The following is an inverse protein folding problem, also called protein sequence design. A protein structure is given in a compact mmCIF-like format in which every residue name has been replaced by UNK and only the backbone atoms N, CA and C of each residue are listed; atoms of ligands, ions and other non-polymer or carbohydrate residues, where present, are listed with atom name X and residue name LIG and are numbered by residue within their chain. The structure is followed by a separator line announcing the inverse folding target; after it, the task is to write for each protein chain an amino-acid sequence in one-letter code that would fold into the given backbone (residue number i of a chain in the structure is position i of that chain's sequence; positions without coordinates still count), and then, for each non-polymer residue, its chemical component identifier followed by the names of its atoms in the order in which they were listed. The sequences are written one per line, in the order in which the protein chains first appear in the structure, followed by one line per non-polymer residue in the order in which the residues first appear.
data_IF_551265500396
#
_entry.id   IF_551265500396
#
_cell.length_a   1.000
_cell.length_b   1.000
_cell.length_c   1.000
_cell.angle_alpha   90.00
_cell.angle_beta   90.00
_cell.angle_gamma   90.00
#
_symmetry.space_group_name_H-M   'P 1'
#
loop_
_entity.id
_entity.type
_entity.pdbx_description
1 polymer ?
#
# COMPACT_ATOMS: atom_id res chain seq x y z
N UNK A 1 6.72 -14.62 -43.81
CA UNK A 1 7.53 -15.30 -42.86
C UNK A 1 6.27 -15.91 -42.13
N UNK A 2 6.27 -17.35 -42.20
CA UNK A 2 4.96 -18.18 -41.68
C UNK A 2 4.88 -17.66 -40.01
N UNK A 3 3.55 -17.92 -39.81
CA UNK A 3 3.89 -17.48 -38.25
C UNK A 3 4.45 -19.06 -37.14
N UNK A 4 5.25 -18.31 -36.58
CA UNK A 4 5.80 -19.13 -35.48
C UNK A 4 4.76 -20.07 -34.81
N UNK A 5 4.92 -21.09 -34.86
CA UNK A 5 3.80 -22.00 -33.88
C UNK A 5 4.05 -21.64 -32.44
N UNK A 6 3.31 -21.28 -31.81
CA UNK A 6 3.42 -21.21 -30.02
C UNK A 6 3.97 -21.80 -29.21
N UNK A 7 5.74 -21.79 -28.86
CA UNK A 7 6.22 -22.89 -28.43
C UNK A 7 5.57 -23.30 -27.20
N UNK A 8 5.88 -24.65 -26.11
CA UNK A 8 4.93 -24.68 -25.41
C UNK A 8 5.67 -23.92 -24.40
N UNK A 9 5.03 -23.27 -23.40
CA UNK A 9 5.37 -22.65 -22.25
C UNK A 9 6.53 -23.56 -21.26
N UNK A 10 7.29 -22.67 -20.90
CA UNK A 10 8.51 -23.34 -19.97
C UNK A 10 7.66 -23.68 -18.24
N UNK A 11 6.83 -23.06 -18.30
CA UNK A 11 6.00 -23.01 -17.02
C UNK A 11 5.04 -21.86 -16.52
N UNK A 12 4.21 -22.07 -15.65
CA UNK A 12 3.24 -21.46 -15.38
C UNK A 12 3.71 -20.59 -13.98
N UNK A 13 3.23 -19.36 -13.77
CA UNK A 13 3.09 -18.20 -12.67
C UNK A 13 1.57 -17.78 -12.21
N UNK A 14 1.55 -18.24 -11.26
CA UNK A 14 -0.33 -17.60 -10.87
C UNK A 14 0.31 -16.07 -9.69
N UNK A 15 -0.13 -15.10 -10.20
CA UNK A 15 0.12 -14.22 -9.51
C UNK A 15 -1.55 -13.64 -8.55
N UNK A 16 -1.29 -13.87 -7.21
CA UNK A 16 -3.23 -13.14 -6.51
C UNK A 16 -2.58 -11.58 -5.80
N UNK A 17 -3.38 -11.31 -6.76
CA UNK A 17 -3.59 -9.47 -6.40
C UNK A 17 -3.22 -8.79 -7.86
N UNK A 18 -3.84 -7.83 -7.87
CA UNK A 18 -3.10 -7.41 -9.15
C UNK A 18 -3.05 -5.62 -8.70
N UNK A 19 -2.50 -5.00 -7.16
CA UNK A 19 -1.68 -4.07 -6.76
C UNK A 19 -0.25 -3.88 -7.31
N UNK A 20 -0.34 -2.72 -6.87
CA UNK A 20 1.51 -2.60 -7.12
C UNK A 20 2.75 -3.35 -7.41
N UNK A 21 2.47 -4.69 -6.29
CA UNK A 21 3.60 -5.71 -6.89
C UNK A 21 3.05 -7.01 -7.48
N UNK A 22 1.61 -7.02 -7.76
CA UNK A 22 1.24 -8.50 -8.58
C UNK A 22 1.38 -8.13 -9.76
N UNK A 23 0.56 -6.85 -10.10
CA UNK A 23 0.46 -6.08 -11.65
C UNK A 23 1.59 -6.53 -12.21
N UNK A 24 2.96 -5.51 -11.49
CA UNK A 24 3.82 -5.11 -11.82
C UNK A 24 4.91 -6.51 -12.00
N UNK A 25 4.46 -7.59 -11.05
CA UNK A 25 5.47 -9.38 -11.10
C UNK A 25 4.74 -9.95 -12.55
N UNK A 26 3.30 -9.83 -13.00
CA UNK A 26 2.83 -10.51 -13.71
C UNK A 26 3.14 -9.60 -14.87
N UNK A 27 3.19 -8.30 -15.23
CA UNK A 27 3.61 -8.00 -16.11
C UNK A 27 5.36 -8.05 -16.67
N UNK A 28 6.28 -8.00 -15.64
CA UNK A 28 7.57 -7.79 -15.83
C UNK A 28 7.79 -9.62 -16.17
N UNK A 29 7.40 -10.35 -15.26
CA UNK A 29 7.60 -11.86 -15.54
C UNK A 29 7.33 -12.06 -17.57
N UNK A 30 6.29 -11.68 -18.13
CA UNK A 30 5.89 -12.02 -19.31
C UNK A 30 6.66 -11.19 -20.31
N UNK A 31 7.29 -9.87 -19.72
CA UNK A 31 8.27 -9.26 -20.53
C UNK A 31 9.33 -9.92 -20.73
N UNK A 32 10.17 -9.94 -19.90
CA UNK A 32 11.42 -10.97 -19.56
C UNK A 32 11.52 -12.15 -19.69
N UNK A 33 10.90 -13.14 -19.54
CA UNK A 33 10.42 -14.03 -20.30
C UNK A 33 10.55 -14.02 -21.48
N UNK A 34 10.33 -13.34 -22.27
CA UNK A 34 10.01 -12.89 -24.12
C UNK A 34 8.55 -13.64 -24.03
N UNK A 35 7.35 -13.59 -23.23
CA UNK A 35 6.40 -14.70 -23.15
C UNK A 35 6.68 -16.49 -23.22
N UNK A 36 7.31 -16.70 -22.73
CA UNK A 36 7.88 -18.07 -22.61
C UNK A 36 6.92 -18.23 -21.60
N UNK A 37 6.67 -17.55 -19.96
CA UNK A 37 6.26 -18.21 -19.20
C UNK A 37 4.81 -17.26 -19.26
N UNK A 38 3.66 -19.25 -18.65
CA UNK A 38 2.31 -18.62 -18.82
C UNK A 38 1.83 -17.81 -17.57
N UNK A 39 1.12 -16.75 -17.39
CA UNK A 39 0.79 -15.99 -16.30
C UNK A 39 -0.49 -15.73 -16.25
N UNK A 40 -1.00 -16.27 -14.44
CA UNK A 40 -2.47 -16.01 -14.77
C UNK A 40 -2.49 -15.11 -13.02
N UNK A 41 -3.02 -13.72 -13.66
CA UNK A 41 -3.25 -12.84 -12.51
C UNK A 41 -4.51 -13.01 -11.86
N UNK A 42 -4.50 -13.80 -11.01
CA UNK A 42 -5.97 -13.18 -10.27
C UNK A 42 -6.54 -12.26 -9.11
N UNK A 43 -7.12 -11.40 -9.49
CA UNK A 43 -7.90 -10.08 -9.31
C UNK A 43 -9.22 -10.01 -8.55
N UNK A 44 -9.22 -9.70 -7.28
CA UNK A 44 -11.26 -9.93 -6.74
C UNK A 44 -11.84 -8.71 -7.81
N UNK A 45 -11.16 -7.48 -7.60
CA UNK A 45 -12.10 -6.06 -8.37
C UNK A 45 -11.79 -5.99 -10.22
N UNK A 46 -12.48 -5.47 -10.53
CA UNK A 46 -12.20 -4.94 -12.02
C UNK A 46 -11.65 -4.15 -12.30
N UNK A 47 -10.86 -3.42 -11.34
CA UNK A 47 -10.40 -1.95 -11.86
C UNK A 47 -9.30 -2.21 -10.70
N UNK A 48 -8.04 -1.41 -10.77
CA UNK A 48 -7.35 -1.14 -9.73
C UNK A 48 -7.76 0.67 -9.79
N UNK A 49 -7.38 0.59 -8.14
CA UNK A 49 -8.10 2.22 -7.33
C UNK A 49 -6.45 2.20 -6.80
N UNK A 50 -5.39 3.56 -6.64
CA UNK A 50 -4.48 3.73 -6.34
C UNK A 50 -4.81 4.03 -4.86
N UNK A 51 -3.88 3.67 -3.57
CA UNK A 51 -4.29 4.07 -2.50
C UNK A 51 -3.15 5.65 -2.38
N UNK A 52 -1.69 5.71 -3.17
CA UNK A 52 -0.96 6.52 -3.14
C UNK A 52 -2.09 7.86 -3.83
N UNK A 53 -2.29 9.15 -3.85
CA UNK A 53 -2.80 10.28 -4.33
C UNK A 53 -4.41 9.79 -3.72
N UNK A 54 -4.74 8.88 -3.27
CA UNK A 54 -6.18 9.15 -2.53
C UNK A 54 -6.69 9.84 -1.43
N UNK A 55 -5.71 10.08 -1.11
CA UNK A 55 -6.17 11.73 -0.02
C UNK A 55 -5.93 12.97 -0.83
N UNK A 56 -5.79 12.99 -1.74
CA UNK A 56 -6.18 14.36 -3.32
C UNK A 56 -8.04 14.14 -3.30
N UNK A 57 -8.38 12.69 -3.39
CA UNK A 57 -9.75 12.61 -3.45
C UNK A 57 -10.49 13.18 -2.33
N UNK A 58 -10.05 12.83 -0.95
CA UNK A 58 -10.35 12.96 0.37
C UNK A 58 -10.53 15.30 0.48
N UNK A 59 -8.95 15.13 -0.15
CA UNK A 59 -9.30 16.88 0.35
C UNK A 59 -9.74 17.45 -1.10
N UNK A 60 -10.63 16.88 -1.95
CA UNK A 60 -11.48 17.34 -3.27
C UNK A 60 -10.53 18.47 -4.28
N UNK A 61 -9.25 17.81 -4.25
CA UNK A 61 -8.84 18.34 -5.65
C UNK A 61 -8.47 17.16 -6.93
N UNK A 62 -9.50 15.86 -6.31
CA UNK A 62 -9.12 15.00 -7.93
C UNK A 62 -10.77 13.91 -7.21
N UNK A 63 -10.69 13.69 -7.90
CA UNK A 63 -11.76 12.36 -8.65
C UNK A 63 -11.42 10.90 -8.31
N UNK A 64 -12.21 9.98 -7.97
CA UNK A 64 -11.60 8.80 -7.56
C UNK A 64 -11.73 8.47 -9.50
N UNK A 65 -12.34 8.89 -10.51
CA UNK A 65 -11.94 8.42 -12.16
C UNK A 65 -10.23 8.30 -12.22
N UNK A 66 -9.53 9.54 -11.87
CA UNK A 66 -8.34 9.95 -11.94
C UNK A 66 -7.24 9.18 -11.10
N UNK A 67 -7.98 8.26 -10.25
CA UNK A 67 -6.61 7.14 -9.71
C UNK A 67 -7.27 6.09 -9.83
N UNK A 68 -8.38 6.10 -10.70
CA UNK A 68 -8.67 4.22 -11.11
C UNK A 68 -8.02 3.89 -12.56
N UNK A 69 -7.65 2.37 -12.40
CA UNK A 69 -7.21 1.75 -13.90
C UNK A 69 -7.76 0.67 -14.05
N UNK A 70 -7.74 0.14 -15.35
CA UNK A 70 -8.24 -1.29 -15.84
C UNK A 70 -6.97 -2.06 -16.06
N UNK A 71 -7.34 -3.30 -16.24
CA UNK A 71 -6.09 -4.18 -16.25
C UNK A 71 -5.99 -4.56 -17.76
N UNK A 72 -6.40 -3.96 -18.66
CA UNK A 72 -6.36 -4.15 -20.30
C UNK A 72 -4.83 -3.80 -20.82
N UNK A 73 -3.74 -3.04 -20.10
CA UNK A 73 -2.58 -3.40 -20.53
C UNK A 73 -1.79 -4.97 -20.01
N UNK A 74 -1.77 -5.14 -19.18
CA UNK A 74 -2.07 -6.33 -18.79
C UNK A 74 -2.02 -7.52 -19.65
N UNK A 75 -3.48 -7.64 -19.84
CA UNK A 75 -3.77 -8.46 -21.27
C UNK A 75 -3.15 -8.42 -22.20
N UNK A 76 -2.65 -7.00 -22.93
CA UNK A 76 -1.65 -6.97 -23.96
C UNK A 76 -0.78 -7.32 -24.02
N UNK A 77 -0.02 -7.66 -22.86
CA UNK A 77 1.44 -8.25 -22.52
C UNK A 77 1.01 -9.90 -22.69
N UNK A 78 -0.19 -10.44 -22.56
CA UNK A 78 -0.62 -12.09 -22.58
C UNK A 78 -0.80 -12.08 -21.30
N UNK A 79 -0.96 -11.63 -20.37
CA UNK A 79 -1.30 -12.19 -19.17
C UNK A 79 -2.76 -12.25 -19.08
N UNK A 80 -3.05 -13.44 -18.56
CA UNK A 80 -4.42 -13.67 -17.97
C UNK A 80 -5.16 -13.28 -16.67
N UNK A 81 -5.79 -12.28 -16.92
CA UNK A 81 -6.27 -11.68 -16.04
C UNK A 81 -7.60 -12.30 -15.89
N UNK A 82 -7.69 -13.10 -14.24
CA UNK A 82 -8.99 -14.09 -13.83
C UNK A 82 -9.38 -13.13 -12.55
N UNK A 83 -10.93 -12.63 -12.85
CA UNK A 83 -11.25 -11.74 -12.48
C UNK A 83 -12.22 -13.06 -11.03
N UNK A 84 -11.74 -13.14 -10.03
CA UNK A 84 -11.44 -14.32 -8.85
C UNK A 84 -11.37 -13.56 -7.73
N UNK A 85 -11.52 -14.41 -6.48
CA UNK A 85 -10.97 -14.33 -5.15
C UNK A 85 -10.27 -15.81 -4.85
N UNK A 86 -9.14 -15.80 -4.53
CA UNK A 86 -8.27 -16.95 -4.19
C UNK A 86 -8.88 -17.38 -2.56
N UNK A 87 -9.02 -18.28 -2.61
CA UNK A 87 -10.21 -18.80 -1.13
C UNK A 87 -9.22 -19.75 -0.31
N UNK A 88 -8.33 -20.47 -1.16
CA UNK A 88 -6.69 -21.29 -0.24
C UNK A 88 -5.56 -21.79 -1.07
N UNK A 89 -5.02 -21.89 -0.49
CA UNK A 89 -3.58 -22.16 -1.70
C UNK A 89 -2.75 -23.13 -0.58
N UNK A 90 -2.82 -24.58 -1.76
CA UNK A 90 -2.45 -25.77 -1.16
C UNK A 90 -1.12 -26.04 -1.44
N UNK A 91 0.22 -25.29 -1.36
CA UNK A 91 1.30 -25.52 -1.39
C UNK A 91 1.85 -26.91 -1.72
N UNK A 92 1.38 -27.94 -1.22
CA UNK A 92 2.48 -28.88 -0.96
C UNK A 92 1.55 -29.33 -2.39
N UNK A 93 0.07 -29.81 -3.16
CA UNK A 93 0.13 -29.78 -4.42
C UNK A 93 0.48 -29.01 -5.74
N UNK A 94 0.57 -27.47 -5.21
CA UNK A 94 0.82 -26.02 -5.84
C UNK A 94 -0.44 -26.31 -6.54
N UNK A 95 -1.81 -25.94 -5.80
CA UNK A 95 -2.45 -25.42 -6.63
C UNK A 95 -3.90 -24.35 -5.59
N UNK A 96 -4.00 -23.57 -6.37
CA UNK A 96 -5.04 -21.99 -5.79
C UNK A 96 -6.24 -22.70 -6.30
N UNK A 97 -7.27 -22.45 -5.06
CA UNK A 97 -8.24 -23.01 -5.27
C UNK A 97 -8.79 -21.35 -5.20
N UNK A 98 -10.14 -21.06 -6.13
CA UNK A 98 -10.11 -19.86 -6.13
C UNK A 98 -12.19 -20.15 -5.56
N UNK A 99 -12.84 -18.50 -5.53
CA UNK A 99 -13.91 -18.81 -4.79
C UNK A 99 -14.68 -19.81 -5.32
N UNK A 100 -15.09 -18.68 -6.70
CA UNK A 100 -16.12 -19.70 -7.37
C UNK A 100 -15.99 -21.59 -7.93
N UNK A 101 -15.12 -21.82 -7.43
CA UNK A 101 -14.57 -23.12 -7.43
C UNK A 101 -13.77 -24.17 -8.12
N UNK A 102 -12.98 -22.45 -8.99
CA UNK A 102 -12.49 -23.26 -9.99
C UNK A 102 -10.70 -23.09 -9.16
N UNK A 103 -9.48 -24.59 -9.86
CA UNK A 103 -8.26 -24.47 -9.25
C UNK A 103 -7.19 -24.34 -10.34
N UNK A 104 -6.88 -23.86 -9.91
CA UNK A 104 -5.16 -23.33 -10.90
C UNK A 104 -3.80 -23.84 -10.02
N UNK A 105 -3.26 -24.81 -11.09
CA UNK A 105 -1.64 -25.12 -10.69
C UNK A 105 -0.72 -24.33 -11.04
N UNK A 106 0.34 -24.14 -10.49
CA UNK A 106 1.43 -23.52 -10.75
C UNK A 106 2.61 -23.90 -10.04
N UNK A 107 4.21 -23.57 -11.56
CA UNK A 107 5.18 -24.22 -11.19
C UNK A 107 5.84 -23.08 -9.77
N UNK A 108 5.38 -21.97 -10.35
CA UNK A 108 5.94 -20.71 -8.95
C UNK A 108 4.96 -20.04 -9.00
N UNK A 109 4.33 -19.32 -7.46
CA UNK A 109 3.26 -18.66 -6.75
C UNK A 109 3.81 -16.96 -6.60
N UNK A 110 3.24 -16.12 -6.92
CA UNK A 110 3.35 -14.68 -6.46
C UNK A 110 1.87 -14.13 -5.07
N UNK A 111 2.34 -14.20 -4.69
CA UNK A 111 1.34 -13.32 -3.34
C UNK A 111 1.58 -12.31 -3.04
N UNK A 112 0.51 -10.89 -3.67
CA UNK A 112 0.93 -10.09 -3.53
C UNK A 112 -0.79 -9.25 -2.65
N UNK A 113 -0.73 -9.61 -1.55
CA UNK A 113 -2.27 -9.78 -0.75
C UNK A 113 -2.80 -8.37 -0.04
N UNK A 114 -1.74 -7.49 0.10
CA UNK A 114 -1.51 -5.96 0.83
C UNK A 114 -1.34 -6.36 2.13
N UNK A 115 -2.20 -5.74 2.87
CA UNK A 115 -2.23 -5.50 4.44
C UNK A 115 -4.21 -6.00 4.80
N UNK A 116 -4.46 -6.27 5.91
CA UNK A 116 -5.39 -6.69 6.64
C UNK A 116 -5.43 -5.56 7.70
N UNK A 117 -6.27 -5.65 8.25
CA UNK A 117 -6.78 -4.60 9.70
C UNK A 117 -7.29 -5.54 10.73
N UNK A 118 -6.02 -5.20 12.00
CA UNK A 118 -6.36 -5.66 13.32
C UNK A 118 -7.58 -5.02 14.40
N UNK A 119 -8.57 -4.96 13.31
CA UNK A 119 -9.88 -4.28 14.48
C UNK A 119 -10.35 -4.31 15.88
N UNK A 120 -10.04 -5.46 16.18
CA UNK A 120 -10.21 -6.14 17.60
C UNK A 120 -8.94 -5.78 18.29
N UNK A 121 -7.75 -5.22 17.78
CA UNK A 121 -7.19 -4.41 18.61
C UNK A 121 -7.30 -3.12 19.46
N UNK A 122 -8.74 -2.73 18.87
CA UNK A 122 -9.36 -1.17 19.40
C UNK A 122 -10.42 -1.99 20.09
N UNK A 123 -10.70 -1.93 21.07
CA UNK A 123 -12.55 -1.96 21.55
C UNK A 123 -13.64 -1.55 20.95
N UNK A 124 -14.74 -1.65 20.91
CA UNK A 124 -15.43 -1.58 20.33
C UNK A 124 -15.46 -1.07 18.59
N UNK A 125 -14.36 -1.63 18.65
CA UNK A 125 -14.14 -1.60 16.81
C UNK A 125 -14.88 -2.94 16.14
N UNK A 126 -16.44 -3.20 16.16
CA UNK A 126 -16.52 -3.97 15.99
C UNK A 126 -17.71 -4.32 14.27
N UNK A 127 -18.03 -5.03 13.61
CA UNK A 127 -18.81 -5.11 12.36
C UNK A 127 -19.71 -3.42 12.61
N UNK A 128 -20.48 -3.51 13.26
CA UNK A 128 -21.19 -2.27 13.42
C UNK A 128 -20.22 -1.24 13.02
N UNK A 129 -19.66 -0.61 14.22
CA UNK A 129 -18.85 0.63 14.12
C UNK A 129 -18.19 0.51 12.72
N UNK A 130 -17.26 -0.52 12.44
CA UNK A 130 -16.90 0.12 10.82
C UNK A 130 -17.55 0.55 9.95
N UNK A 131 -18.89 0.39 10.21
CA UNK A 131 -19.97 1.02 9.30
C UNK A 131 -20.40 2.88 9.40
N UNK A 132 -19.27 3.33 10.35
CA UNK A 132 -19.47 4.78 10.52
C UNK A 132 -18.31 5.04 10.82
N UNK A 133 -17.33 4.53 11.11
CA UNK A 133 -15.90 4.95 11.57
C UNK A 133 -15.01 4.26 10.45
N UNK A 134 -15.01 5.39 9.70
CA UNK A 134 -14.15 4.69 8.50
C UNK A 134 -12.65 5.04 8.75
N UNK A 135 -11.62 4.05 8.18
CA UNK A 135 -10.31 3.89 8.54
C UNK A 135 -9.89 4.32 6.84
N UNK A 136 -10.63 4.26 5.98
CA UNK A 136 -10.30 4.73 4.43
C UNK A 136 -8.87 4.66 4.02
N UNK A 137 -8.24 3.25 4.36
CA UNK A 137 -6.75 2.74 4.33
C UNK A 137 -6.56 1.82 3.16
N UNK A 138 -7.09 1.21 2.61
CA UNK A 138 -7.85 0.56 0.94
C UNK A 138 -8.64 2.10 0.13
N UNK A 139 -8.14 2.26 -0.81
CA UNK A 139 -8.77 3.24 -1.97
C UNK A 139 -9.71 2.69 -2.33
N UNK A 140 -10.86 2.82 -2.59
CA UNK A 140 -12.30 2.34 -3.09
C UNK A 140 -13.40 3.57 -2.87
N UNK A 141 -14.20 2.56 -2.33
CA UNK A 141 -15.88 3.23 -1.76
C UNK A 141 -16.01 4.12 -0.47
N UNK A 142 -14.88 3.78 0.22
CA UNK A 142 -15.36 3.88 1.63
C UNK A 142 -13.92 5.38 0.83
N UNK A 143 -13.07 5.74 0.55
CA UNK A 143 -12.57 6.79 0.03
C UNK A 143 -13.57 8.06 0.13
N UNK A 144 -15.05 7.61 -0.97
CA UNK A 144 -15.94 8.76 -1.05
C UNK A 144 -16.97 8.76 0.48
N UNK A 145 -17.06 7.85 0.61
CA UNK A 145 -17.93 7.59 1.67
C UNK A 145 -17.20 8.64 3.24
N UNK A 146 -15.88 8.76 3.47
CA UNK A 146 -15.38 9.68 3.93
C UNK A 146 -15.61 10.81 3.73
N UNK A 147 -15.29 10.83 2.33
CA UNK A 147 -15.01 12.78 1.94
C UNK A 147 -16.64 12.99 2.30
N UNK A 148 -17.56 12.01 2.13
CA UNK A 148 -19.05 12.47 2.13
C UNK A 148 -19.21 12.75 3.66
N UNK A 149 -18.66 12.56 4.80
CA UNK A 149 -18.84 12.46 6.30
C UNK A 149 -17.88 14.04 6.14
N UNK A 150 -16.82 13.81 5.49
CA UNK A 150 -16.12 15.20 5.82
C UNK A 150 -16.99 16.67 5.36
N UNK A 151 -17.74 16.50 3.86
CA UNK A 151 -19.09 17.27 3.43
C UNK A 151 -19.89 18.07 4.78
N UNK A 152 -20.43 16.50 5.29
CA UNK A 152 -21.63 16.45 5.79
C UNK A 152 -21.12 17.03 7.07
N UNK A 153 -19.91 17.16 7.48
CA UNK A 153 -19.49 17.95 9.04
C UNK A 153 -20.12 19.19 9.51
N UNK A 154 -20.25 20.34 10.14
CA UNK A 154 -20.63 21.08 10.94
C UNK A 154 -19.38 22.05 10.42
N UNK A 155 -19.52 23.30 10.20
CA UNK A 155 -18.11 24.06 10.25
C UNK A 155 -18.43 24.31 11.49
N UNK A 156 -17.00 24.14 12.64
CA UNK A 156 -16.64 23.92 13.71
C UNK A 156 -16.60 22.77 14.38
N UNK A 157 -16.83 21.73 13.39
CA UNK A 157 -16.73 20.82 14.01
C UNK A 157 -14.95 19.49 14.04
N UNK A 158 -14.80 18.83 14.70
CA UNK A 158 -14.01 18.27 15.06
C UNK A 158 -13.73 16.63 13.55
N UNK A 159 -12.43 16.93 12.88
CA UNK A 159 -12.38 15.72 12.49
C UNK A 159 -10.72 14.69 13.44
N UNK A 160 -11.21 13.76 13.73
CA UNK A 160 -10.23 12.99 14.45
C UNK A 160 -9.57 11.94 13.47
N UNK A 161 -8.19 12.26 13.75
CA UNK A 161 -7.63 10.96 12.90
C UNK A 161 -6.77 10.29 13.11
N UNK A 162 -6.61 9.05 13.85
CA UNK A 162 -5.48 8.49 14.66
C UNK A 162 -4.79 7.81 13.87
N UNK A 163 -3.35 7.79 13.92
CA UNK A 163 -2.44 6.91 13.66
C UNK A 163 -1.71 5.61 13.97
N UNK A 164 -2.26 4.68 13.40
CA UNK A 164 -1.62 3.70 14.29
C UNK A 164 -0.28 3.30 14.86
N UNK A 165 0.22 2.51 15.81
CA UNK A 165 1.73 1.80 15.69
C UNK A 165 2.65 1.35 14.80
N UNK A 166 3.86 2.10 14.54
CA UNK A 166 4.32 1.34 13.51
C UNK A 166 4.62 0.13 13.34
N UNK A 167 4.95 -0.48 12.68
CA UNK A 167 4.99 -0.82 11.30
C UNK A 167 3.67 -0.24 10.61
N UNK A 168 3.21 0.52 9.73
CA UNK A 168 2.26 0.39 8.96
C UNK A 168 2.13 0.84 7.52
N UNK A 169 1.01 0.61 6.81
CA UNK A 169 1.28 0.98 5.00
C UNK A 169 1.52 2.38 5.16
N UNK A 170 2.37 2.96 4.14
CA UNK A 170 2.40 4.21 4.06
C UNK A 170 2.31 5.02 4.97
N UNK A 171 3.36 5.04 5.85
CA UNK A 171 3.75 6.14 6.81
C UNK A 171 4.20 7.65 6.56
N UNK A 172 3.99 8.28 5.60
CA UNK A 172 3.81 9.88 5.22
C UNK A 172 1.98 10.01 5.29
N UNK A 173 1.53 8.76 5.14
CA UNK A 173 0.29 9.03 4.52
C UNK A 173 -0.94 9.61 5.59
N UNK A 174 -0.88 9.15 6.68
CA UNK A 174 -1.70 9.94 7.61
C UNK A 174 -1.34 11.56 7.86
N UNK A 175 -0.64 11.68 7.75
CA UNK A 175 0.19 13.56 7.75
C UNK A 175 -0.48 13.80 6.82
N UNK A 176 -0.64 13.04 5.52
CA UNK A 176 -0.43 14.18 4.22
C UNK A 176 -2.36 13.94 4.31
N UNK A 177 -3.02 12.99 4.85
CA UNK A 177 -4.32 12.81 4.94
C UNK A 177 -4.84 14.21 5.76
N UNK A 178 -4.20 14.56 6.99
CA UNK A 178 -4.45 15.26 7.51
C UNK A 178 -4.20 16.94 7.01
N UNK A 179 -3.34 17.10 6.20
CA UNK A 179 -3.26 18.53 5.78
C UNK A 179 -4.09 18.61 4.18
N UNK A 180 -4.59 16.90 3.45
CA UNK A 180 -6.06 17.70 2.46
C UNK A 180 -6.80 17.70 3.61
N UNK A 181 -7.49 17.22 4.69
CA UNK A 181 -8.45 17.34 5.21
C UNK A 181 -8.49 19.07 5.63
N UNK A 182 -7.14 19.61 6.55
CA UNK A 182 -7.32 20.32 6.86
C UNK A 182 -7.27 21.77 5.47
N UNK A 183 -6.83 21.64 3.83
CA UNK A 183 -6.91 22.36 3.24
C UNK A 183 -8.33 22.74 2.74
N UNK A 184 -9.23 21.42 2.29
CA UNK A 184 -10.39 21.44 2.47
C UNK A 184 -11.17 22.36 3.55
N UNK A 185 -11.02 22.27 4.98
CA UNK A 185 -11.44 22.75 6.39
C UNK A 185 -11.31 24.27 6.40
N UNK A 186 -10.23 24.66 5.59
CA UNK A 186 -9.88 25.70 5.48
C UNK A 186 -10.43 26.71 4.41
N UNK A 187 -10.81 26.35 3.53
CA UNK A 187 -11.75 26.60 2.64
C UNK A 187 -13.41 26.84 2.66
N UNK A 188 -13.84 25.69 3.42
CA UNK A 188 -15.35 25.13 3.35
C UNK A 188 -15.90 25.23 4.93
N UNK A 189 -15.02 25.32 5.58
CA UNK A 189 -14.93 25.00 7.17
C UNK A 189 -14.44 25.90 8.14
N UNK A 190 -13.64 26.96 8.17
CA UNK A 190 -12.78 27.47 8.70
C UNK A 190 -12.71 27.92 10.27
N UNK A 191 -13.41 27.40 10.75
CA UNK A 191 -14.11 27.15 12.35
C UNK A 191 -13.66 25.75 12.94
N UNK A 192 -13.86 24.68 12.12
CA UNK A 192 -13.21 23.35 12.10
C UNK A 192 -11.87 23.03 12.40
N UNK A 193 -11.45 21.92 13.19
CA UNK A 193 -9.86 21.46 13.03
C UNK A 193 -10.16 20.14 12.80
N UNK A 194 -8.95 19.32 12.38
CA UNK A 194 -8.32 17.93 12.62
C UNK A 194 -7.23 17.58 13.88
N UNK A 195 -7.47 16.66 14.23
CA UNK A 195 -6.96 16.17 15.39
C UNK A 195 -6.28 15.32 15.25
N UNK A 196 -5.15 15.39 15.15
CA UNK A 196 -4.27 13.92 14.61
C UNK A 196 -4.15 12.77 16.22
N UNK A 197 -4.30 12.09 16.52
CA UNK A 197 -4.32 11.08 17.49
C UNK A 197 -3.05 9.96 17.03
N UNK A 198 -1.72 10.14 17.49
CA UNK A 198 -0.72 9.13 16.76
C UNK A 198 -0.29 8.22 17.62
N UNK A 199 -0.55 6.83 17.23
CA UNK A 199 0.36 6.29 18.62
C UNK A 199 2.07 6.19 19.03
N UNK A 200 2.82 6.63 17.77
CA UNK A 200 4.05 6.90 17.75
C UNK A 200 4.05 7.88 18.29
N UNK A 201 5.66 7.88 18.82
CA UNK A 201 6.38 9.16 20.04
C UNK A 201 5.82 10.68 18.99
N UNK A 202 6.19 10.55 17.87
CA UNK A 202 6.51 11.30 16.39
C UNK A 202 5.95 11.14 15.14
N UNK A 203 6.15 11.99 14.63
CA UNK A 203 6.02 11.84 13.22
C UNK A 203 6.72 11.04 12.67
N UNK A 204 6.41 9.61 11.72
CA UNK A 204 6.99 8.57 11.70
C UNK A 204 7.82 8.62 10.22
N UNK A 205 7.45 10.03 9.48
CA UNK A 205 8.15 10.23 8.21
C UNK A 205 8.10 11.96 7.61
N UNK A 206 9.09 12.69 7.81
CA UNK A 206 8.90 13.84 6.75
C UNK A 206 8.66 14.95 8.23
N UNK A 207 9.36 14.41 9.11
CA UNK A 207 7.73 15.11 10.70
C UNK A 207 8.76 17.08 10.53
N UNK A 208 9.58 17.40 10.22
CA UNK A 208 9.95 18.61 10.38
C UNK A 208 9.04 19.36 9.54
N UNK A 209 8.97 18.33 7.86
CA UNK A 209 8.04 19.39 6.81
C UNK A 209 7.12 19.12 7.04
N UNK A 210 6.55 17.95 6.97
CA UNK A 210 4.58 18.31 8.01
C UNK A 210 4.26 19.57 9.03
N UNK A 211 5.36 19.50 9.84
CA UNK A 211 5.16 20.53 11.11
C UNK A 211 4.97 21.65 10.56
N UNK A 212 6.49 21.92 9.81
CA UNK A 212 5.79 23.35 9.51
C UNK A 212 5.48 23.68 8.35
N UNK A 213 4.69 22.69 7.85
CA UNK A 213 3.70 22.73 6.62
C UNK A 213 2.30 23.25 7.07
N UNK A 214 2.01 22.25 8.00
CA UNK A 214 1.19 22.88 9.51
C UNK A 214 1.08 23.84 9.94
N UNK A 215 1.83 24.55 10.19
CA UNK A 215 2.21 25.80 11.25
C UNK A 215 2.00 26.67 10.29
N UNK A 216 2.55 26.73 8.88
CA UNK A 216 2.46 27.76 7.78
C UNK A 216 1.27 28.01 7.22
N UNK A 217 0.79 26.46 6.64
CA UNK A 217 -0.59 26.57 5.80
C UNK A 217 -1.97 26.31 6.74
N UNK A 218 -2.05 25.75 7.62
CA UNK A 218 -3.48 25.18 8.98
C UNK A 218 -2.94 25.87 9.77
N UNK A 219 -2.48 27.18 10.45
CA UNK A 219 -2.35 27.53 11.83
C UNK A 219 -3.80 27.21 12.17
N UNK A 220 -3.67 26.89 13.73
CA UNK A 220 -5.18 26.68 14.51
C UNK A 220 -5.89 25.44 13.83
N UNK A 221 -5.76 24.99 12.57
CA UNK A 221 -6.46 23.88 12.15
C UNK A 221 -6.17 22.80 12.57
N UNK A 222 -4.59 22.36 12.39
CA UNK A 222 -4.31 21.37 12.55
C UNK A 222 -3.63 21.03 14.41
N UNK A 223 -4.01 20.02 15.21
CA UNK A 223 -3.66 19.87 16.27
C UNK A 223 -3.15 18.10 16.71
N UNK A 224 -2.02 18.04 16.71
CA UNK A 224 -1.34 16.72 16.65
C UNK A 224 -0.41 16.52 18.34
N UNK A 225 -0.77 15.10 18.27
CA UNK A 225 -0.57 14.69 19.62
C UNK A 225 0.17 13.15 19.43
N UNK A 226 1.24 13.33 19.67
CA UNK A 226 1.67 12.08 19.74
C UNK A 226 1.88 11.16 21.53
N UNK A 227 2.01 9.54 21.28
CA UNK A 227 2.02 8.92 22.48
C UNK A 227 0.47 8.89 22.69
N UNK A 228 -0.28 8.95 21.72
CA UNK A 228 -1.90 9.16 21.64
C UNK A 228 -2.47 8.06 20.95
N UNK A 229 -2.44 6.45 21.38
CA UNK A 229 -2.81 5.45 20.48
C UNK A 229 -4.17 5.52 20.93
N UNK A 230 -5.12 4.90 20.00
CA UNK A 230 -6.04 4.75 20.09
C UNK A 230 -6.96 3.36 20.48
N UNK A 231 -7.64 3.50 22.25
CA UNK A 231 -7.41 1.89 22.37
C UNK A 231 -9.22 1.28 22.08
N UNK A 232 -10.07 2.28 22.38
CA UNK A 232 -11.35 2.20 22.14
C UNK A 232 -12.03 3.16 21.07
N UNK A 233 -12.80 2.63 20.61
CA UNK A 233 -13.95 3.54 19.70
C UNK A 233 -15.40 3.30 20.63
N UNK A 234 -16.76 4.35 20.57
CA UNK A 234 -17.80 4.21 20.48
C UNK A 234 -18.12 5.31 19.40
N UNK A 235 -19.36 4.52 18.72
CA UNK A 235 -19.87 4.94 17.26
C UNK A 235 -21.05 5.80 17.70
N UNK A 236 -21.85 4.95 18.78
CA UNK A 236 -23.02 5.90 18.77
C UNK A 236 -22.17 7.16 19.14
N UNK A 237 -21.66 7.49 20.49
CA UNK A 237 -21.46 8.49 21.03
C UNK A 237 -20.36 9.57 20.42
N UNK A 238 -20.05 9.11 18.98
CA UNK A 238 -18.92 9.79 18.51
C UNK A 238 -17.38 10.15 19.05
N UNK A 239 -16.78 8.81 19.84
CA UNK A 239 -16.32 9.01 20.67
C UNK A 239 -14.81 8.17 20.51
N UNK A 240 -13.77 8.63 20.63
CA UNK A 240 -12.13 7.55 20.61
C UNK A 240 -11.63 7.93 22.27
N UNK A 241 -11.50 7.14 22.60
CA UNK A 241 -9.98 7.29 23.81
C UNK A 241 -8.92 6.19 23.50
N UNK A 242 -7.82 7.33 24.33
CA UNK A 242 -6.96 6.89 24.72
C UNK A 242 -6.49 6.52 25.84
N UNK A 243 -5.24 5.97 26.64
CA UNK A 243 -5.15 5.99 27.50
C UNK A 243 -5.12 7.41 28.88
N UNK A 244 -5.43 8.26 27.89
CA UNK A 244 -5.15 9.37 29.31
C UNK A 244 -6.85 10.31 28.90
N UNK A 245 -7.39 9.94 27.72
CA UNK A 245 -8.54 11.14 27.37
C UNK A 245 -9.36 10.33 26.77
N UNK A 246 -10.74 10.92 26.70
CA UNK A 246 -12.35 10.42 25.80
C UNK A 246 -12.23 11.58 25.12
N UNK A 247 -12.43 11.14 23.50
CA UNK A 247 -12.21 12.41 22.84
C UNK A 247 -13.24 12.54 21.90
N UNK A 248 -14.36 13.50 21.89
CA UNK A 248 -15.59 13.40 20.63
C UNK A 248 -14.66 13.82 19.80
N UNK A 249 -15.55 13.25 18.23
CA UNK A 249 -15.17 13.89 17.18
C UNK A 249 -16.80 14.01 16.25
N UNK A 250 -16.83 14.89 15.13
CA UNK A 250 -18.11 14.81 14.56
C UNK A 250 -17.63 13.84 13.33
N UNK A 251 -16.60 13.40 12.99
CA UNK A 251 -15.65 12.69 11.99
C UNK A 251 -14.50 11.72 12.39
N UNK A 252 -15.11 10.41 12.84
CA UNK A 252 -13.98 9.81 13.09
C UNK A 252 -13.21 8.98 12.06
N UNK A 253 -12.01 9.03 11.91
CA UNK A 253 -11.14 8.71 11.00
C UNK A 253 -10.14 7.37 11.60
N UNK A 254 -10.64 6.05 11.87
CA UNK A 254 -9.61 5.39 12.65
C UNK A 254 -9.10 4.23 11.81
N UNK A 255 -7.59 4.60 11.88
CA UNK A 255 -6.96 3.06 11.24
C UNK A 255 -6.08 2.66 12.13
N UNK A 256 -6.86 0.99 12.22
CA UNK A 256 -6.39 0.09 13.11
C UNK A 256 -4.84 -0.23 12.79
N UNK A 257 -4.20 -0.76 13.56
CA UNK A 257 -3.07 -1.68 13.38
C UNK A 257 -3.20 -2.85 11.89
N UNK A 258 -1.79 -3.44 11.80
CA UNK A 258 -2.09 -4.06 10.41
C UNK A 258 -1.19 -5.14 10.38
N UNK A 259 -1.80 -6.23 9.31
CA UNK A 259 -0.52 -7.12 9.19
C UNK A 259 -1.22 -7.64 7.85
N UNK A 260 -0.11 -8.60 7.40
CA UNK A 260 -0.37 -9.33 5.75
C UNK A 260 -1.88 -9.60 5.71
N UNK A 261 -2.29 -9.65 4.42
CA UNK A 261 -3.91 -9.70 4.07
C UNK A 261 -3.87 -11.63 4.42
N UNK A 262 -5.25 -11.99 3.99
CA UNK A 262 -5.85 -13.21 5.04
C UNK A 262 -5.23 -14.18 4.16
N UNK A 263 -5.09 -14.15 2.65
CA UNK A 263 -4.02 -15.12 2.13
C UNK A 263 -3.22 -16.10 2.45
N UNK A 264 -2.50 -15.21 3.03
CA UNK A 264 -1.28 -15.35 3.21
C UNK A 264 -0.99 -15.83 4.86
N UNK A 265 -2.12 -15.47 5.61
CA UNK A 265 -1.82 -16.21 7.16
C UNK A 265 -2.84 -17.62 6.34
N UNK A 266 -3.46 -17.36 6.12
CA UNK A 266 -4.42 -19.01 5.64
C UNK A 266 -3.23 -19.55 4.93
N UNK A 267 -1.92 -19.49 4.38
CA UNK A 267 -1.31 -20.08 3.28
C UNK A 267 0.20 -20.77 5.00
N UNK A 268 0.07 -19.95 5.69
CA UNK A 268 1.19 -20.45 6.09
C UNK A 268 2.26 -19.19 6.34
N UNK A 269 2.48 -18.34 5.46
CA UNK A 269 3.16 -17.64 5.01
C UNK A 269 3.77 -16.45 5.57
N UNK A 270 3.17 -16.24 6.93
CA UNK A 270 3.53 -14.94 8.55
C UNK A 270 4.15 -15.78 8.91
N UNK A 271 5.69 -15.01 9.46
CA UNK A 271 6.39 -15.74 9.92
C UNK A 271 7.01 -14.76 11.04
N UNK A 272 6.66 -13.55 11.00
CA UNK A 272 7.11 -12.60 11.78
C UNK A 272 5.82 -11.99 12.58
N UNK A 273 6.23 -11.86 14.08
CA UNK A 273 5.25 -11.04 15.15
C UNK A 273 3.69 -11.33 14.81
N UNK A 274 3.43 -12.37 14.19
CA UNK A 274 2.40 -12.57 14.17
C UNK A 274 1.47 -11.74 12.99
N UNK A 275 1.96 -11.16 12.58
CA UNK A 275 1.35 -10.23 11.28
C UNK A 275 2.59 -10.21 10.09
N UNK A 276 4.05 -10.21 9.40
CA UNK A 276 4.46 -10.27 8.83
C UNK A 276 4.80 -11.39 7.67
N UNK A 277 5.26 -11.36 6.79
CA UNK A 277 6.27 -12.28 5.76
C UNK A 277 7.55 -12.26 5.71
N UNK A 278 8.09 -13.37 5.89
CA UNK A 278 9.48 -13.43 5.89
C UNK A 278 10.02 -13.43 4.59
N UNK A 279 11.02 -13.02 4.18
CA UNK A 279 11.08 -13.54 2.29
C UNK A 279 12.87 -13.40 2.59
N UNK A 280 13.54 -14.37 1.08
CA UNK A 280 14.64 -14.12 0.60
C UNK A 280 14.59 -12.99 -0.15
N UNK A 281 15.07 -11.67 0.10
CA UNK A 281 15.52 -10.60 -0.51
C UNK A 281 16.12 -10.84 -1.77
N UNK A 282 16.86 -12.05 -2.36
CA UNK A 282 17.27 -12.59 -3.58
C UNK A 282 15.82 -12.72 -5.00
N UNK A 283 15.37 -13.33 -4.04
CA UNK A 283 13.94 -13.92 -5.35
C UNK A 283 12.59 -13.57 -4.61
N UNK A 284 13.07 -12.67 -3.18
CA UNK A 284 11.18 -12.83 -2.75
C UNK A 284 10.50 -13.88 -2.32
N UNK A 285 10.92 -15.03 -2.45
CA UNK A 285 10.53 -16.17 -2.48
C UNK A 285 10.50 -16.40 -0.82
N UNK A 286 9.66 -16.97 0.17
CA UNK A 286 8.62 -17.14 1.35
C UNK A 286 9.36 -18.18 1.86
N UNK A 287 10.56 -17.80 3.13
CA UNK A 287 11.09 -18.57 3.89
C UNK A 287 10.55 -19.64 4.36
N UNK A 288 9.37 -19.71 4.80
CA UNK A 288 8.13 -20.78 4.70
C UNK A 288 8.20 -21.76 4.11
N UNK A 289 7.76 -21.38 3.08
CA UNK A 289 6.99 -22.12 1.34
C UNK A 289 7.85 -21.79 0.28
N UNK A 290 8.75 -23.33 -0.03
CA UNK A 290 9.01 -23.14 -1.27
C UNK A 290 8.19 -22.81 -2.76
N UNK A 291 8.74 -21.97 -3.36
CA UNK A 291 8.54 -21.98 -4.52
C UNK A 291 6.51 -20.61 -5.00
N UNK A 292 6.69 -20.13 -3.47
CA UNK A 292 5.83 -18.84 -3.13
C UNK A 292 6.74 -17.46 -2.71
N UNK A 293 6.61 -16.88 -3.45
CA UNK A 293 6.66 -15.24 -3.08
C UNK A 293 5.82 -14.44 -3.01
N UNK A 294 6.38 -13.29 -2.12
CA UNK A 294 5.67 -12.49 -1.38
C UNK A 294 6.16 -11.00 -1.46
N UNK A 295 5.12 -10.30 -2.02
CA UNK A 295 5.49 -9.04 -2.39
C UNK A 295 4.79 -7.88 -1.14
N UNK A 296 5.19 -6.74 -1.68
CA UNK A 296 4.68 -5.63 -0.87
C UNK A 296 4.72 -5.51 0.65
N UNK A 297 3.72 -4.75 0.77
CA UNK A 297 3.42 -4.44 2.34
C UNK A 297 2.93 -5.74 3.17
N UNK A 298 3.04 -6.88 2.39
CA UNK A 298 2.68 -7.75 3.23
C UNK A 298 4.36 -8.76 4.08
N UNK A 299 5.14 -8.14 3.20
CA UNK A 299 6.55 -8.40 3.76
C UNK A 299 6.72 -8.11 4.96
N UNK A 300 7.56 -8.71 5.81
CA UNK A 300 8.47 -8.05 7.08
C UNK A 300 9.57 -7.27 6.27
N UNK A 301 9.39 -6.33 6.26
CA UNK A 301 10.39 -5.25 5.37
C UNK A 301 11.57 -5.44 6.34
N UNK A 302 12.37 -5.26 5.23
CA UNK A 302 14.09 -4.61 5.55
C UNK A 302 14.27 -3.82 6.19
N UNK A 303 15.44 -3.87 6.63
CA UNK A 303 15.78 -2.50 7.80
C UNK A 303 15.80 -0.65 7.30
N UNK A 304 15.17 -0.17 7.22
CA UNK A 304 14.64 1.09 6.94
C UNK A 304 13.67 1.18 5.99
N UNK A 305 13.21 0.01 5.42
CA UNK A 305 12.23 0.09 4.12
C UNK A 305 10.81 0.54 4.53
N UNK A 306 10.32 1.41 3.85
CA UNK A 306 8.93 1.52 4.36
C UNK A 306 7.69 0.53 3.42
N UNK A 307 6.95 0.44 4.05
CA UNK A 307 5.44 -0.03 3.33
C UNK A 307 5.21 0.79 2.65
N UNK A 308 5.20 0.95 0.94
CA UNK A 308 4.93 1.77 0.18
C UNK A 308 3.95 0.97 -1.12
N UNK A 309 3.47 1.72 -1.76
CA UNK A 309 3.15 1.16 -3.46
C UNK A 309 4.83 1.23 -4.61
N UNK A 310 5.66 1.92 -4.44
CA UNK A 310 6.58 2.17 -5.48
C UNK A 310 7.54 0.88 -4.73
N UNK A 311 7.83 1.36 -3.35
CA UNK A 311 8.50 -0.30 -2.62
C UNK A 311 8.03 -1.97 -3.62
N UNK A 312 6.60 -1.74 -3.28
CA UNK A 312 5.92 -2.70 -3.61
C UNK A 312 5.93 -2.87 -5.03
N UNK A 313 6.12 -2.25 -5.80
CA UNK A 313 6.07 -2.02 -7.60
C UNK A 313 7.87 -2.99 -7.54
N UNK A 314 8.69 -2.56 -7.24
CA UNK A 314 9.83 -2.74 -6.82
C UNK A 314 10.33 -4.25 -6.56
N UNK A 315 9.91 -4.35 -5.48
CA UNK A 315 9.63 -6.26 -5.22
C UNK A 315 9.31 -7.19 -6.27
N UNK A 316 7.95 -6.49 -7.25
CA UNK A 316 7.28 -7.19 -8.11
C UNK A 316 8.34 -6.99 -9.20
N UNK A 317 9.11 -6.32 -9.46
CA UNK A 317 10.28 -6.71 -10.60
C UNK A 317 11.18 -7.63 -9.67
N UNK A 318 11.89 -7.05 -8.94
CA UNK A 318 13.21 -8.20 -8.13
C UNK A 318 12.20 -9.24 -8.45
N UNK A 319 11.36 -9.94 -7.63
CA UNK A 319 10.61 -11.62 -7.71
C UNK A 319 10.22 -11.79 -9.11
N UNK A 320 9.72 -10.95 -10.19
CA UNK A 320 10.01 -11.34 -11.82
C UNK A 320 11.27 -11.48 -12.17
N UNK A 321 12.34 -10.40 -12.24
CA UNK A 321 13.26 -11.17 -12.31
C UNK A 321 14.13 -12.53 -11.79
N UNK A 322 13.84 -12.47 -10.76
CA UNK A 322 14.29 -13.70 -10.07
C UNK A 322 13.21 -15.55 -10.58
N UNK A 323 12.23 -15.29 -10.81
CA UNK A 323 11.38 -16.16 -10.88
C UNK A 323 11.72 -16.55 -12.55
N UNK A 324 12.48 -15.68 -13.43
CA UNK A 324 12.26 -16.06 -14.71
C UNK A 324 13.43 -16.68 -15.16
N UNK A 325 14.77 -15.97 -14.04
CA UNK A 325 16.17 -16.88 -13.69
C UNK A 325 16.04 -18.01 -13.36
N UNK A 326 15.21 -18.82 -11.73
CA UNK A 326 14.54 -19.54 -11.45
C UNK A 326 14.05 -20.30 -12.42
N UNK A 327 13.33 -20.32 -13.50
CA UNK A 327 12.11 -21.25 -14.26
C UNK A 327 13.85 -21.38 -15.38
N UNK A 328 14.32 -21.11 -15.40
CA UNK A 328 15.34 -21.41 -16.60
C UNK A 328 16.80 -21.80 -16.21
N UNK A 329 16.33 -22.28 -14.75
CA UNK A 329 17.68 -22.93 -13.91
C UNK A 329 18.94 -22.30 -14.53
N UNK A 330 18.86 -20.80 -14.07
CA UNK A 330 19.95 -19.59 -13.66
C UNK A 330 20.10 -19.32 -12.58
N UNK A 331 21.34 -18.60 -12.50
CA UNK A 331 22.05 -18.13 -11.00
C UNK A 331 20.94 -16.48 -10.73
N UNK A 332 20.78 -16.31 -9.98
CA UNK A 332 19.85 -15.11 -9.15
C UNK A 332 20.91 -13.53 -9.36
N UNK A 333 20.40 -12.52 -9.23
CA UNK A 333 20.98 -11.23 -8.99
C UNK A 333 21.86 -11.12 -8.11
N UNK A 334 22.84 -11.68 -7.86
CA UNK A 334 23.70 -11.64 -6.30
C UNK A 334 23.85 -10.28 -5.78
N UNK A 335 23.24 -9.02 -6.25
CA UNK A 335 22.98 -7.64 -6.22
C UNK A 335 22.18 -6.91 -6.42
N UNK A 336 20.91 -7.51 -6.09
CA UNK A 336 19.78 -6.27 -6.27
C UNK A 336 19.50 -4.90 -5.91
N UNK A 337 19.04 -4.19 -6.25
CA UNK A 337 19.36 -2.57 -6.15
C UNK A 337 18.03 -2.19 -6.16
N UNK A 338 17.12 -1.90 -5.29
CA UNK A 338 15.67 -1.63 -5.55
C UNK A 338 15.32 0.27 -4.78
N UNK A 339 14.26 0.88 -4.86
CA UNK A 339 14.28 2.16 -4.48
C UNK A 339 13.16 2.71 -4.36
N UNK A 340 13.08 3.30 -2.95
CA UNK A 340 11.61 4.51 -3.14
C UNK A 340 11.35 6.07 -3.00
N UNK A 341 10.41 6.57 -3.49
CA UNK A 341 10.18 7.54 -3.26
C UNK A 341 8.87 7.93 -2.93
N UNK A 342 8.72 8.72 -1.61
CA UNK A 342 7.23 8.18 -1.25
C UNK A 342 7.01 10.25 -1.87
N UNK A 343 6.02 10.93 -2.50
CA UNK A 343 5.47 12.41 -2.50
C UNK A 343 4.44 12.17 -1.87
N UNK A 344 4.06 13.71 -1.07
CA UNK A 344 3.07 13.89 0.07
C UNK A 344 2.70 15.30 -0.05
N UNK A 345 1.14 15.24 -0.41
CA UNK A 345 1.12 16.50 -0.78
C UNK A 345 0.45 17.40 0.24
N UNK A 346 0.92 18.10 0.71
CA UNK A 346 0.11 19.37 1.91
C UNK A 346 -0.42 20.50 1.35
N UNK A 347 -0.71 20.33 0.54
CA UNK A 347 -1.84 21.24 -0.43
C UNK A 347 -2.38 20.78 -1.74
N UNK A 348 -2.99 21.24 -2.43
CA UNK A 348 -3.50 20.37 -3.72
C UNK A 348 -2.66 20.48 -4.65
N UNK A 349 -1.41 21.26 -4.42
CA UNK A 349 -0.38 21.93 -5.71
C UNK A 349 0.91 21.35 -4.60
N UNK A 350 1.47 21.93 -3.63
CA UNK A 350 2.94 21.18 -2.88
C UNK A 350 2.91 20.08 -2.45
N UNK A 351 4.15 19.90 -2.40
CA UNK A 351 4.65 18.21 -2.51
C UNK A 351 5.67 18.68 -1.36
N UNK A 352 6.11 17.37 -0.75
CA UNK A 352 7.01 16.93 0.31
C UNK A 352 7.40 15.40 0.03
N UNK A 353 8.75 15.42 -0.61
CA UNK A 353 9.00 13.95 -0.90
C UNK A 353 10.32 13.20 -0.05
N UNK A 354 9.89 12.18 0.25
CA UNK A 354 11.36 11.54 0.97
C UNK A 354 11.87 10.24 -0.55
N UNK A 355 13.07 10.34 -0.38
CA UNK A 355 13.80 8.80 -1.50
C UNK A 355 14.88 8.39 -0.68
N UNK A 356 14.77 6.99 -0.51
CA UNK A 356 16.08 5.84 -0.55
C UNK A 356 16.11 5.32 -1.41
N UNK A 357 17.23 4.63 -1.30
CA UNK A 357 18.13 3.16 -2.57
C UNK A 357 18.33 2.11 -1.04
N UNK A 358 17.99 0.77 -1.28
CA UNK A 358 18.25 0.10 -1.12
C UNK A 358 18.92 -1.43 -2.00
N UNK A 359 20.37 -1.75 -1.12
CA UNK A 359 20.73 -2.86 -1.82
C UNK A 359 21.17 -3.90 -0.59
N UNK A 360 21.19 -5.26 -1.55
CA UNK A 360 21.47 -6.62 -1.14
C UNK A 360 22.99 -6.25 -0.34
N UNK A 361 22.88 -6.66 0.68
CA UNK A 361 24.19 -7.06 1.66
C UNK A 361 24.20 -8.71 2.01
N UNK A 362 25.20 -9.08 1.50
CA UNK A 362 25.10 -10.42 1.87
C UNK A 362 25.55 -11.41 3.23
N UNK A 363 26.58 -10.32 3.76
CA UNK A 363 26.97 -10.62 5.60
C UNK A 363 25.30 -10.59 5.95
N UNK A 364 24.26 -9.78 6.06
CA UNK A 364 23.60 -9.43 6.83
C UNK A 364 21.91 -10.41 6.42
N UNK A 365 22.44 -10.97 4.81
CA UNK A 365 21.18 -11.57 3.83
C UNK A 365 20.05 -10.81 4.05
N UNK A 366 20.18 -9.58 3.72
CA UNK A 366 18.82 -8.79 3.82
C UNK A 366 19.17 -7.66 2.98
N UNK A 367 18.13 -6.30 2.56
CA UNK A 367 18.36 -5.01 1.72
C UNK A 367 18.74 -4.12 3.10
N UNK A 368 19.54 -3.30 2.56
CA UNK A 368 20.02 -2.20 3.27
C UNK A 368 20.13 -0.82 2.46
N UNK A 369 19.38 -0.05 3.65
CA UNK A 369 19.83 1.47 2.83
C UNK A 369 21.43 1.83 2.46
N UNK A 370 21.59 2.44 1.33
CA UNK A 370 22.91 2.80 1.04
C UNK A 370 23.17 4.31 1.33
N UNK A 371 23.93 4.39 2.24
CA UNK A 371 24.29 5.70 2.47
C UNK A 371 24.65 6.58 1.19
N UNK A 372 24.18 7.82 1.72
CA UNK A 372 24.21 9.24 0.72
C UNK A 372 22.94 9.04 -0.55
N UNK A 373 22.49 8.38 -0.36
CA UNK A 373 21.37 7.97 -1.63
C UNK A 373 19.75 7.77 -1.26
N UNK A 374 19.84 8.55 0.20
CA UNK A 374 18.59 8.89 0.89
C UNK A 374 18.79 10.22 0.56
N UNK A 375 17.37 11.09 0.56
CA UNK A 375 16.84 12.61 0.48
C UNK A 375 15.56 12.84 1.24
N UNK A 376 15.30 14.12 1.48
CA UNK A 376 13.98 14.74 1.41
C UNK A 376 13.72 15.82 0.90
N UNK A 377 12.84 16.55 0.94
CA UNK A 377 12.78 17.97 0.15
C UNK A 377 13.35 18.79 1.22
N UNK A 378 14.01 19.72 0.86
CA UNK A 378 14.31 21.23 1.40
C UNK A 378 13.37 21.90 1.94
N UNK A 379 12.46 21.95 1.21
CA UNK A 379 11.13 22.56 1.33
C UNK A 379 9.83 22.28 0.40
N UNK A 380 8.59 22.75 0.94
CA UNK A 380 7.51 21.86 0.24
C UNK A 380 8.14 23.09 -1.07
N UNK A 381 7.06 22.61 -2.41
CA UNK A 381 6.94 23.18 -3.44
C UNK A 381 6.30 22.64 -4.75
N UNK A 382 6.17 23.62 -5.48
CA UNK A 382 5.10 23.10 -6.52
C UNK A 382 4.98 22.39 -7.48
N UNK A 383 6.79 22.49 -7.81
CA UNK A 383 7.18 21.55 -8.86
C UNK A 383 7.39 20.28 -8.40
N UNK A 384 7.54 19.49 -7.23
CA UNK A 384 7.72 18.44 -6.97
C UNK A 384 5.87 17.84 -6.70
N UNK A 385 5.49 19.20 -6.56
CA UNK A 385 3.50 18.48 -6.60
C UNK A 385 3.44 18.55 -8.10
N UNK A 386 3.79 18.79 -9.10
CA UNK A 386 3.38 18.14 -10.32
C UNK A 386 4.90 16.83 -10.63
N UNK A 387 5.74 16.50 -9.95
CA UNK A 387 6.68 15.34 -9.94
C UNK A 387 5.55 14.31 -9.12
N UNK A 388 5.30 14.58 -8.25
CA UNK A 388 4.48 13.81 -7.32
C UNK A 388 3.25 13.19 -8.26
N UNK A 389 2.50 14.25 -9.08
CA UNK A 389 1.42 13.55 -10.15
C UNK A 389 1.89 12.75 -11.23
N UNK A 390 2.82 12.94 -11.77
CA UNK A 390 3.64 12.55 -12.88
C UNK A 390 3.91 11.12 -12.11
N UNK A 391 4.87 11.17 -11.41
CA UNK A 391 5.02 9.88 -10.56
C UNK A 391 3.89 8.91 -10.44
N UNK A 392 2.53 9.18 -10.35
CA UNK A 392 1.90 8.42 -10.04
C UNK A 392 1.36 7.81 -11.67
N UNK A 393 1.05 8.88 -12.06
CA UNK A 393 0.97 8.49 -13.83
C UNK A 393 1.68 7.51 -14.64
N UNK A 394 2.76 7.72 -14.07
CA UNK A 394 4.09 6.86 -14.69
C UNK A 394 4.40 5.75 -14.43
N UNK A 395 3.80 5.27 -12.89
CA UNK A 395 3.67 3.62 -12.19
C UNK A 395 2.41 3.34 -12.32
N UNK A 396 1.84 4.27 -12.53
CA UNK A 396 0.51 3.30 -13.24
C UNK A 396 0.59 2.74 -14.90
N UNK A 397 1.12 3.50 -15.27
CA UNK A 397 1.88 2.95 -17.03
C UNK A 397 2.45 1.90 -17.11
N UNK A 398 3.79 2.00 -16.07
CA UNK A 398 4.42 0.84 -15.46
C UNK A 398 4.13 -0.64 -15.17
N UNK A 399 3.05 -0.60 -14.21
CA UNK A 399 2.28 -1.62 -13.60
C UNK A 399 1.29 -2.17 -14.46
N UNK A 400 0.65 -1.41 -15.19
CA UNK A 400 -0.85 -1.68 -15.81
C UNK A 400 -0.80 -1.71 -17.31
N UNK A 401 -0.06 -0.32 -17.68
CA UNK A 401 0.21 -0.66 -19.03
C UNK A 401 0.55 -1.10 -20.03
#
# INVERSE_FOLDING_TARGET
MEPSTPSKPIGRVVVIGGGFGGATAAKYIRLWSGGAIEVLLVERNSEFVSCPTSNLVLGGSRSMGDITRGYGGLRGHGVRVIRDEVAAIDAQSRRVKLRRGDELTYDRLVVSPGIEFLHENIQGYGTEAQRTILHSWKAGPETVALRKQLEDMRDGGVYVLSVPPAPYRCPPGPYERACQVAFYLKHAKPRSKVLILDANPDVTSKGPLFKKAWAELYPGIIEYRGNAEVKSVNASAKTVSTDFDTIRGDVLNVVPPQRAGDIAKGAGLITANNRWCGVDWLSMESVAVKNVHVLGDATLSAPAMPKSGHMANNHGKLAAAAIVELMNGRPLNPQPVIANTCYSFVSDKEVVHVASVHRYDPVQKTLVAVPGAAGVSAARNELEGAYGWAWAQNIWADMLG
#
